data_IF_944159190423
#
_entry.id   IF_944159190423
#
_cell.length_a   1.000
_cell.length_b   1.000
_cell.length_c   1.000
_cell.angle_alpha   90.00
_cell.angle_beta   90.00
_cell.angle_gamma   90.00
#
_symmetry.space_group_name_H-M   'P 1'
#
loop_
_entity.id
_entity.type
_entity.pdbx_description
1 polymer ?
#
# COMPACT_ATOMS: atom_id res chain seq x y z
N UNK A 1 47.93 -60.42 -46.33
CA UNK A 1 47.78 -59.38 -45.56
C UNK A 1 47.27 -57.80 -45.64
N UNK A 2 45.72 -57.77 -44.86
CA UNK A 2 46.00 -57.51 -43.72
C UNK A 2 45.09 -56.36 -43.12
N UNK A 3 43.42 -56.21 -42.93
CA UNK A 3 42.24 -55.72 -42.19
C UNK A 3 42.79 -54.39 -41.95
N UNK A 4 41.81 -53.97 -42.75
CA UNK A 4 41.16 -52.55 -41.90
C UNK A 4 40.11 -52.75 -40.73
N UNK A 5 40.05 -51.50 -40.35
CA UNK A 5 39.69 -51.30 -38.58
C UNK A 5 38.58 -51.26 -38.28
N UNK A 6 37.74 -51.32 -36.58
CA UNK A 6 37.29 -50.86 -35.99
C UNK A 6 37.04 -51.26 -34.62
N UNK A 7 36.35 -51.44 -33.46
CA UNK A 7 35.48 -50.63 -33.18
C UNK A 7 36.03 -50.14 -31.63
N UNK A 8 35.15 -49.11 -30.63
CA UNK A 8 34.19 -48.80 -30.11
C UNK A 8 33.85 -47.84 -29.14
N UNK A 9 32.70 -47.18 -28.87
CA UNK A 9 31.54 -47.21 -28.53
C UNK A 9 31.00 -46.36 -28.03
N UNK A 10 29.19 -45.58 -28.69
CA UNK A 10 28.40 -45.91 -28.16
C UNK A 10 27.69 -44.44 -27.90
N UNK A 11 26.75 -44.11 -28.64
CA UNK A 11 24.45 -44.34 -28.87
C UNK A 11 24.49 -43.30 -27.74
N UNK A 12 24.01 -42.64 -28.63
CA UNK A 12 22.18 -42.55 -28.36
C UNK A 12 21.19 -41.46 -28.99
N UNK A 13 20.36 -41.42 -29.18
CA UNK A 13 19.14 -40.08 -29.97
C UNK A 13 18.88 -38.95 -29.16
N UNK A 14 18.37 -37.57 -29.41
CA UNK A 14 17.58 -36.59 -28.94
C UNK A 14 16.16 -37.12 -28.45
N UNK A 15 15.01 -35.65 -27.69
CA UNK A 15 15.58 -34.40 -27.90
C UNK A 15 15.79 -33.56 -26.17
N UNK A 16 15.46 -32.08 -26.37
CA UNK A 16 15.60 -31.06 -25.29
C UNK A 16 15.47 -29.31 -25.63
N UNK A 17 14.31 -29.43 -25.82
CA UNK A 17 14.00 -27.69 -26.38
C UNK A 17 14.55 -27.01 -24.79
N UNK A 18 15.42 -26.67 -24.76
CA UNK A 18 16.50 -25.49 -23.55
C UNK A 18 16.50 -24.37 -23.91
N UNK A 19 15.91 -23.21 -23.34
CA UNK A 19 16.23 -21.99 -22.71
C UNK A 19 17.17 -21.33 -22.63
N UNK A 20 17.51 -19.86 -24.12
CA UNK A 20 18.38 -19.14 -23.89
C UNK A 20 17.83 -18.26 -23.12
N UNK A 21 18.68 -18.72 -21.46
CA UNK A 21 18.56 -17.81 -20.82
C UNK A 21 19.40 -16.23 -21.23
N UNK A 22 18.98 -15.21 -21.51
CA UNK A 22 19.50 -13.74 -21.40
C UNK A 22 19.34 -13.15 -20.27
N UNK A 23 20.09 -12.84 -19.42
CA UNK A 23 20.71 -11.98 -18.28
C UNK A 23 19.75 -10.85 -18.59
N UNK A 24 18.15 -10.28 -18.16
CA UNK A 24 18.42 -8.89 -17.89
C UNK A 24 17.51 -9.15 -16.31
N UNK A 25 18.79 -8.67 -15.47
CA UNK A 25 19.09 -8.27 -14.08
C UNK A 25 17.69 -7.13 -14.06
N UNK A 26 16.26 -6.84 -14.20
CA UNK A 26 15.97 -6.21 -13.44
C UNK A 26 15.18 -6.77 -12.35
N UNK A 27 15.68 -6.78 -11.46
CA UNK A 27 15.58 -7.66 -10.13
C UNK A 27 15.01 -5.81 -9.22
N UNK A 28 13.68 -5.36 -9.97
CA UNK A 28 12.89 -4.49 -8.67
C UNK A 28 11.85 -5.77 -8.46
N UNK A 29 11.99 -6.14 -6.80
CA UNK A 29 11.38 -6.60 -6.28
C UNK A 29 9.76 -5.85 -6.08
N UNK A 30 9.24 -6.38 -7.41
CA UNK A 30 7.85 -6.88 -7.18
C UNK A 30 7.46 -8.45 -6.39
N UNK A 31 8.18 -8.21 -5.10
CA UNK A 31 7.33 -9.38 -4.35
C UNK A 31 5.85 -8.45 -4.27
N UNK A 32 4.69 -8.44 -4.26
CA UNK A 32 3.77 -8.18 -3.70
C UNK A 32 3.73 -8.86 -2.33
N UNK A 33 4.02 -7.54 -1.57
CA UNK A 33 3.96 -7.64 -0.20
C UNK A 33 2.38 -8.24 0.31
N UNK A 34 2.45 -9.57 0.87
CA UNK A 34 1.54 -10.29 1.11
C UNK A 34 0.74 -9.54 2.07
N UNK A 35 0.49 -8.41 1.86
CA UNK A 35 -0.08 -7.27 3.79
C UNK A 35 -0.80 -6.72 3.03
N UNK A 36 -1.93 -7.36 3.82
CA UNK A 36 -3.19 -6.95 3.45
C UNK A 36 -3.55 -5.36 3.70
N UNK A 37 -4.22 -4.92 2.59
CA UNK A 37 -4.51 -3.67 2.79
C UNK A 37 -6.20 -3.49 2.47
N UNK A 38 -6.86 -2.42 3.24
CA UNK A 38 -8.01 -1.68 3.49
C UNK A 38 -7.88 -0.05 2.59
N UNK A 39 -8.68 0.09 1.57
CA UNK A 39 -8.44 1.21 1.21
C UNK A 39 -9.96 2.07 1.34
N UNK A 40 -10.11 3.09 1.66
CA UNK A 40 -12.08 3.48 1.93
C UNK A 40 -11.70 5.40 2.00
N UNK A 41 -13.08 5.34 1.68
CA UNK A 41 -13.48 6.77 1.58
C UNK A 41 -14.16 7.22 2.55
N UNK A 42 -14.39 8.19 3.35
CA UNK A 42 -14.83 8.11 4.45
C UNK A 42 -15.46 9.67 4.42
N UNK A 43 -16.76 10.47 4.57
CA UNK A 43 -17.30 11.46 4.24
C UNK A 43 -16.81 12.77 5.40
N UNK A 44 -16.20 12.16 6.61
CA UNK A 44 -15.88 13.43 6.90
C UNK A 44 -14.90 12.71 8.31
N UNK A 45 -13.83 13.75 8.98
CA UNK A 45 -12.93 13.77 9.40
C UNK A 45 -13.20 12.43 10.92
N UNK A 46 -14.51 12.96 11.17
CA UNK A 46 -14.97 12.24 12.57
C UNK A 46 -15.21 10.70 12.71
N UNK A 47 -15.41 10.00 10.95
CA UNK A 47 -15.54 8.63 10.83
C UNK A 47 -14.05 8.11 10.28
N UNK A 48 -13.32 9.02 10.20
CA UNK A 48 -12.06 8.86 10.02
C UNK A 48 -11.26 8.80 11.67
N UNK A 49 -11.46 9.73 12.81
CA UNK A 49 -10.95 9.72 13.97
C UNK A 49 -11.75 8.07 14.39
N UNK A 50 -12.90 8.08 13.87
CA UNK A 50 -13.44 6.48 14.71
C UNK A 50 -12.59 5.24 13.80
N UNK A 51 -11.99 5.03 13.20
CA UNK A 51 -11.24 4.38 12.31
C UNK A 51 -9.96 4.28 13.10
N UNK A 52 -9.37 5.15 13.11
CA UNK A 52 -7.67 5.16 14.33
C UNK A 52 -8.16 4.80 15.60
N UNK A 53 -9.14 5.59 16.53
CA UNK A 53 -10.13 5.22 18.21
C UNK A 53 -10.47 3.36 17.57
N UNK A 54 -10.85 3.15 16.84
CA UNK A 54 -10.99 1.31 16.33
C UNK A 54 -9.62 0.77 16.00
N UNK A 55 -8.42 1.36 15.82
CA UNK A 55 -7.20 0.41 15.75
C UNK A 55 -6.64 0.70 16.96
N UNK A 56 -6.57 1.61 17.63
CA UNK A 56 -6.20 2.32 18.95
C UNK A 56 -6.54 0.91 20.05
N UNK A 57 -7.61 0.77 19.91
CA UNK A 57 -8.59 -0.36 20.79
C UNK A 57 -8.54 -1.69 20.32
N UNK A 58 -7.79 -2.02 19.57
CA UNK A 58 -7.28 -3.10 19.17
C UNK A 58 -5.32 -3.70 19.09
N UNK A 59 -4.51 -3.54 19.84
CA UNK A 59 -3.55 -3.37 19.81
C UNK A 59 -3.21 -4.68 19.32
N UNK A 60 -3.59 -5.56 19.07
CA UNK A 60 -3.22 -6.73 18.55
C UNK A 60 -3.37 -6.70 16.75
N UNK A 61 -3.97 -5.84 16.51
CA UNK A 61 -4.03 -5.95 15.38
C UNK A 61 -2.92 -5.25 14.49
N UNK A 62 -2.40 -6.08 13.49
CA UNK A 62 -1.04 -5.68 13.35
C UNK A 62 -0.61 -4.60 12.00
N UNK A 63 -1.17 -3.43 12.50
CA UNK A 63 -1.35 -2.29 11.52
C UNK A 63 0.21 -1.80 11.46
N UNK A 64 0.80 -1.63 10.06
CA UNK A 64 2.20 -1.12 9.52
C UNK A 64 2.03 0.38 9.60
N UNK A 65 0.80 0.60 8.73
CA UNK A 65 1.06 2.17 9.02
C UNK A 65 -0.12 2.48 8.40
N UNK A 66 -1.13 3.55 8.64
CA UNK A 66 -2.67 4.41 8.46
C UNK A 66 -1.86 5.77 7.55
N UNK A 67 -2.59 5.80 6.14
CA UNK A 67 -2.65 7.22 5.53
C UNK A 67 -3.74 7.42 5.13
N UNK A 68 -3.44 8.74 5.72
CA UNK A 68 -5.08 9.76 5.52
C UNK A 68 -4.69 10.90 4.53
N UNK A 69 -5.55 10.95 3.20
CA UNK A 69 -5.55 12.20 2.31
C UNK A 69 -6.96 12.62 2.39
N UNK A 70 -6.77 14.44 2.70
CA UNK A 70 -8.07 14.79 2.12
C UNK A 70 -8.70 15.36 1.01
N UNK A 71 -10.08 15.01 0.32
CA UNK A 71 -10.24 16.00 -0.70
C UNK A 71 -11.11 16.55 -0.61
N UNK A 72 -11.58 17.41 -1.88
CA UNK A 72 -12.78 18.62 -1.50
C UNK A 72 -13.54 17.70 -1.11
N UNK A 73 -14.39 16.87 -1.17
CA UNK A 73 -15.60 16.26 -0.71
C UNK A 73 -15.38 14.87 0.34
N UNK A 74 -14.15 14.33 0.74
CA UNK A 74 -14.25 13.69 1.71
C UNK A 74 -13.16 12.99 1.75
N UNK A 75 -12.52 12.11 2.63
CA UNK A 75 -11.31 11.90 3.27
C UNK A 75 -10.59 10.27 3.09
N UNK A 76 -9.77 10.05 2.39
CA UNK A 76 -9.18 8.60 1.91
C UNK A 76 -8.15 8.12 2.70
N UNK A 77 -8.53 6.73 3.70
CA UNK A 77 -7.93 6.03 4.68
C UNK A 77 -7.36 5.14 3.82
N UNK A 78 -6.50 4.53 4.37
CA UNK A 78 -5.34 3.61 3.74
C UNK A 78 -4.97 3.08 4.84
N UNK A 79 -5.21 1.59 5.22
CA UNK A 79 -4.66 0.84 6.31
C UNK A 79 -3.80 -0.35 5.99
N UNK A 80 -2.65 -0.25 6.10
CA UNK A 80 -1.45 -1.42 5.80
C UNK A 80 -1.66 -2.17 6.92
N UNK A 81 -1.54 -3.86 7.10
CA UNK A 81 -0.97 -4.45 8.02
C UNK A 81 0.39 -5.31 7.86
N UNK A 82 0.79 -5.66 8.89
CA UNK A 82 2.50 -5.96 9.00
C UNK A 82 2.17 -7.60 8.23
N UNK A 83 1.20 -8.15 8.24
CA UNK A 83 0.80 -9.26 7.81
C UNK A 83 -0.37 -10.10 8.05
N UNK A 84 -1.23 -11.22 7.52
CA UNK A 84 -2.26 -11.13 7.09
C UNK A 84 -3.13 -11.53 8.62
N UNK A 85 -4.49 -11.13 8.72
CA UNK A 85 -5.59 -11.80 9.96
C UNK A 85 -6.15 -12.80 9.63
N UNK A 86 -6.92 -13.53 10.35
CA UNK A 86 -7.72 -14.27 10.42
C UNK A 86 -8.80 -14.10 9.63
N UNK A 87 -9.63 -14.54 8.94
CA UNK A 87 -10.39 -14.66 8.04
C UNK A 87 -11.86 -14.37 8.82
N UNK A 88 -12.17 -13.93 10.19
CA UNK A 88 -13.35 -13.62 10.59
C UNK A 88 -12.56 -12.23 11.31
N UNK A 89 -11.43 -11.94 11.17
CA UNK A 89 -10.77 -10.83 11.92
C UNK A 89 -10.84 -9.49 10.55
N UNK A 90 -10.11 -10.53 9.75
CA UNK A 90 -10.45 -9.50 8.60
C UNK A 90 -11.64 -9.46 8.13
N UNK A 91 -12.86 -10.07 7.90
CA UNK A 91 -14.16 -9.80 7.65
C UNK A 91 -15.00 -8.63 8.57
N UNK A 92 -14.65 -8.65 10.21
CA UNK A 92 -15.20 -8.39 10.98
C UNK A 92 -14.94 -6.36 10.76
N UNK A 93 -13.07 -6.38 10.65
CA UNK A 93 -13.10 -5.22 10.42
C UNK A 93 -13.22 -4.60 8.68
N UNK A 94 -13.48 -5.42 7.60
CA UNK A 94 -13.96 -5.13 6.74
C UNK A 94 -15.37 -4.50 6.39
N UNK A 95 -16.40 -4.97 7.95
CA UNK A 95 -17.10 -4.87 8.14
C UNK A 95 -17.78 -3.30 8.89
N UNK A 96 -16.79 -3.47 9.63
CA UNK A 96 -16.64 -1.75 10.37
C UNK A 96 -16.05 -0.47 9.24
N UNK A 97 -15.17 -1.10 8.30
CA UNK A 97 -15.07 -0.08 7.70
C UNK A 97 -16.12 0.36 6.28
N UNK A 98 -16.90 -0.56 6.03
CA UNK A 98 -18.21 -0.74 5.11
C UNK A 98 -19.19 -0.21 6.20
N UNK A 99 -19.45 0.15 7.28
CA UNK A 99 -20.44 0.92 7.80
C UNK A 99 -20.08 2.40 8.14
N UNK A 100 -18.68 2.80 8.13
CA UNK A 100 -17.84 4.44 7.78
C UNK A 100 -18.05 5.04 6.49
N UNK A 101 -18.21 4.01 5.45
CA UNK A 101 -18.03 4.21 3.94
C UNK A 101 -17.66 3.31 3.26
N UNK A 102 -17.00 3.37 2.42
CA UNK A 102 -17.18 2.86 0.70
C UNK A 102 -15.46 2.21 0.93
N UNK A 103 -15.65 1.15 -0.06
CA UNK A 103 -14.15 0.69 -0.93
C UNK A 103 -14.13 1.73 -1.96
N UNK A 104 -12.73 2.06 -2.10
CA UNK A 104 -11.89 3.01 -2.53
C UNK A 104 -11.22 2.73 -3.89
N UNK A 105 -11.49 2.93 -5.11
CA UNK A 105 -10.29 2.89 -5.91
C UNK A 105 -9.78 3.94 -6.51
N UNK A 106 -8.67 4.35 -6.07
CA UNK A 106 -8.03 5.79 -6.23
C UNK A 106 -7.43 6.01 -7.76
N UNK A 107 -7.73 7.18 -8.54
CA UNK A 107 -7.26 7.41 -9.50
C UNK A 107 -5.78 7.38 -9.61
N UNK A 108 -5.21 7.62 -10.66
CA UNK A 108 -3.84 7.24 -10.63
C UNK A 108 -2.77 7.93 -10.08
N UNK A 109 -2.78 9.47 -9.53
CA UNK A 109 -2.39 10.29 -9.28
C UNK A 109 -2.24 10.11 -7.48
N UNK A 110 -3.43 9.79 -6.53
CA UNK A 110 -3.76 9.14 -5.54
C UNK A 110 -2.70 7.79 -5.40
N UNK A 111 -3.40 7.18 -6.44
CA UNK A 111 -2.13 6.16 -6.19
C UNK A 111 -0.39 6.47 -6.20
N UNK A 112 -0.28 7.23 -6.98
CA UNK A 112 1.08 7.48 -7.29
C UNK A 112 1.32 7.96 -5.69
N UNK A 113 1.07 9.10 -5.24
CA UNK A 113 0.32 9.30 -3.73
C UNK A 113 0.99 8.27 -2.78
N UNK A 114 0.27 7.41 -2.91
CA UNK A 114 -0.12 6.35 -1.65
C UNK A 114 1.33 5.17 -1.78
N UNK A 115 1.88 5.16 -3.61
CA UNK A 115 3.22 4.50 -3.23
C UNK A 115 4.24 5.33 -2.88
N UNK A 116 4.17 6.30 -3.35
CA UNK A 116 5.31 7.16 -2.64
C UNK A 116 5.78 7.38 -1.38
N UNK A 117 4.54 7.41 -0.61
CA UNK A 117 4.79 7.44 0.96
C UNK A 117 4.66 5.87 1.58
N UNK A 118 4.36 4.91 0.57
CA UNK A 118 5.08 3.64 1.63
C UNK A 118 6.90 3.36 0.67
N UNK A 119 7.15 3.79 -0.17
CA UNK A 119 8.52 3.88 -0.13
C UNK A 119 9.24 5.05 0.57
N UNK A 120 8.52 5.50 1.44
CA UNK A 120 9.35 6.22 2.41
C UNK A 120 9.46 7.75 1.99
N UNK A 121 8.77 8.51 0.99
CA UNK A 121 9.11 9.41 0.64
C UNK A 121 8.47 10.32 1.15
N UNK A 122 9.07 11.96 2.12
CA UNK A 122 8.59 12.91 2.93
C UNK A 122 7.14 12.94 2.30
N UNK A 123 6.06 13.37 3.26
CA UNK A 123 4.43 13.50 2.71
C UNK A 123 4.67 15.08 2.25
N UNK A 124 5.21 15.86 2.79
CA UNK A 124 5.39 17.02 2.23
C UNK A 124 5.47 17.06 0.82
N UNK A 125 6.75 16.32 0.55
CA UNK A 125 7.41 16.41 -1.45
C UNK A 125 6.39 15.80 -1.96
N UNK A 126 5.49 14.58 -1.51
CA UNK A 126 4.59 13.82 -2.05
C UNK A 126 3.41 14.45 -2.23
N UNK A 127 2.69 15.41 -1.59
CA UNK A 127 1.58 16.43 -1.46
C UNK A 127 2.35 17.46 -2.38
N UNK A 128 3.38 18.14 -2.88
CA UNK A 128 3.31 18.70 -3.67
C UNK A 128 4.40 18.47 -5.00
N UNK A 129 4.68 16.99 -5.33
CA UNK A 129 4.67 16.81 -6.52
C UNK A 129 2.94 16.36 -7.14
N UNK A 130 2.28 15.90 -6.06
CA UNK A 130 1.15 15.08 -6.85
C UNK A 130 -0.19 15.76 -6.18
N UNK A 131 0.00 16.48 -5.97
CA UNK A 131 -1.30 17.83 -5.82
C UNK A 131 -2.11 17.31 -4.93
N UNK A 132 -1.91 16.83 -3.86
CA UNK A 132 -2.55 15.69 -2.75
C UNK A 132 -2.31 16.31 -1.84
N UNK A 133 -3.78 16.60 -0.84
CA UNK A 133 -3.48 16.87 0.96
C UNK A 133 -3.53 15.60 1.63
N UNK A 134 -1.96 15.37 2.15
CA UNK A 134 -1.85 14.20 3.21
C UNK A 134 -2.02 14.91 4.52
N UNK A 135 -2.59 14.05 4.98
CA UNK A 135 -3.40 14.56 6.76
C UNK A 135 -2.34 14.16 7.64
N UNK A 136 -1.98 12.61 7.33
CA UNK A 136 -1.17 11.90 7.78
C UNK A 136 -0.66 10.62 7.35
N UNK A 137 0.43 10.35 8.16
CA UNK A 137 1.21 9.14 7.30
C UNK A 137 2.27 8.24 8.41
N UNK A 138 1.71 6.96 8.77
CA UNK A 138 2.51 6.52 9.86
C UNK A 138 1.67 5.46 11.04
N UNK A 139 2.17 5.80 11.97
CA UNK A 139 1.30 5.31 13.34
C UNK A 139 -0.02 5.64 12.85
N UNK A 140 -1.23 5.16 13.45
CA UNK A 140 -2.88 5.86 13.76
C UNK A 140 -2.64 6.96 14.47
N UNK A 141 -2.27 7.80 14.33
CA UNK A 141 -2.18 9.14 15.40
C UNK A 141 -3.32 9.70 15.34
N UNK A 142 -3.77 10.35 16.44
CA UNK A 142 -5.14 10.96 16.05
C UNK A 142 -4.87 12.62 16.07
N UNK A 143 -3.83 12.93 16.57
CA UNK A 143 -3.46 14.55 16.64
C UNK A 143 -3.98 15.60 15.58
N UNK A 144 -2.53 14.61 14.10
CA UNK A 144 -3.00 15.19 13.12
C UNK A 144 -4.20 15.45 11.91
N UNK A 145 -4.94 14.34 12.60
CA UNK A 145 -6.69 14.73 11.83
C UNK A 145 -7.42 15.60 12.53
N UNK A 146 -7.30 15.61 13.77
CA UNK A 146 -7.77 16.70 14.89
C UNK A 146 -7.50 18.17 14.41
N UNK A 147 -6.12 18.08 14.06
CA UNK A 147 -5.36 19.63 14.06
C UNK A 147 -5.96 20.08 12.96
N UNK A 148 -6.01 19.08 11.65
CA UNK A 148 -6.48 19.88 10.68
C UNK A 148 -7.95 19.78 10.34
N UNK A 149 -8.86 19.10 11.02
CA UNK A 149 -10.26 19.00 11.34
C UNK A 149 -10.45 20.56 11.86
N UNK A 150 -9.59 21.01 12.70
CA UNK A 150 -10.15 22.47 13.33
C UNK A 150 -9.74 23.44 12.38
N UNK A 151 -8.66 23.58 11.51
CA UNK A 151 -8.45 24.14 10.85
C UNK A 151 -9.26 24.64 9.73
N UNK A 152 -9.67 23.56 9.28
CA UNK A 152 -11.04 23.58 8.10
C UNK A 152 -12.56 24.19 9.15
N UNK A 153 -12.55 24.37 9.92
CA UNK A 153 -13.47 25.02 10.91
C UNK A 153 -13.11 26.28 11.01
N UNK A 154 -12.35 26.54 11.47
CA UNK A 154 -11.71 27.61 11.70
C UNK A 154 -11.74 28.65 10.00
N UNK A 155 -12.25 28.15 8.77
CA UNK A 155 -12.38 28.24 7.63
C UNK A 155 -11.01 28.67 7.26
N UNK A 156 -9.39 28.16 7.88
CA UNK A 156 -8.52 28.41 7.27
C UNK A 156 -8.01 28.00 5.49
N UNK A 157 -8.82 26.75 5.67
CA UNK A 157 -8.98 26.63 4.07
C UNK A 157 -7.50 26.15 3.25
N UNK A 158 -6.44 25.79 4.30
CA UNK A 158 -5.42 25.47 3.69
C UNK A 158 -4.54 24.36 4.41
N UNK A 159 -4.01 23.52 3.83
CA UNK A 159 -3.35 22.30 4.55
C UNK A 159 -2.20 23.10 4.99
N UNK A 160 -1.56 22.75 6.46
CA UNK A 160 -0.83 23.43 7.11
C UNK A 160 0.88 23.15 6.12
N UNK A 161 1.26 24.66 6.30
CA UNK A 161 2.85 24.63 5.24
C UNK A 161 3.89 24.00 5.95
N UNK A 162 3.36 23.34 7.51
CA UNK A 162 4.39 22.60 8.63
C UNK A 162 3.95 21.96 9.78
N UNK A 163 3.95 20.66 9.41
CA UNK A 163 4.10 19.53 10.38
C UNK A 163 5.49 19.32 10.31
N UNK A 164 6.21 20.22 10.84
CA UNK A 164 7.62 20.50 11.16
C UNK A 164 8.12 20.31 12.63
#
# INVERSE_FOLDING_TARGET
MGKPPYPKTGASTLPGIGNYYEDRNVGLALIPSTNMEYLYYLANASLTLRVVQYLHGRPQMPVSFVTVIHQIDGWVVRIKLKGQVSPQVDGDFRAFLNELGISYEPPMRVQMALWSLEAGQCPVDVMRRYQVAIVSHGSPEREEIEAFRQQFVRGLGYCPETLA
#
